data_IF_464684260668
#
_entry.id   IF_464684260668
#
_cell.length_a   1.000
_cell.length_b   1.000
_cell.length_c   1.000
_cell.angle_alpha   90.00
_cell.angle_beta   90.00
_cell.angle_gamma   90.00
#
_symmetry.space_group_name_H-M   'P 1'
#
loop_
_entity.id
_entity.type
_entity.pdbx_description
1 polymer ?
#
# COMPACT_ATOMS: atom_id res chain seq x y z
N UNK A 1 -3.98 -24.44 -7.37
CA UNK A 1 -5.03 -23.63 -6.94
C UNK A 1 -4.89 -21.98 -7.70
N UNK A 2 -5.89 -21.82 -8.21
CA UNK A 2 -6.37 -21.06 -9.67
C UNK A 2 -6.36 -19.91 -9.55
N UNK A 3 -5.69 -18.55 -10.00
CA UNK A 3 -6.34 -16.96 -9.29
C UNK A 3 -7.64 -16.60 -9.19
N UNK A 4 -7.96 -17.39 -9.60
CA UNK A 4 -9.62 -16.96 -8.90
C UNK A 4 -9.69 -16.95 -7.78
N UNK A 5 -9.05 -17.82 -7.01
CA UNK A 5 -9.46 -17.57 -5.59
C UNK A 5 -8.82 -16.29 -5.52
N UNK A 6 -7.59 -16.18 -5.43
CA UNK A 6 -7.34 -14.44 -5.02
C UNK A 6 -8.37 -13.32 -5.72
N UNK A 7 -8.88 -13.72 -6.45
CA UNK A 7 -10.12 -12.57 -7.27
C UNK A 7 -11.44 -12.62 -5.75
N UNK A 8 -11.75 -13.84 -5.88
CA UNK A 8 -12.78 -14.24 -4.61
C UNK A 8 -12.70 -13.80 -3.63
N UNK A 9 -11.15 -14.02 -3.27
CA UNK A 9 -11.07 -13.57 -1.09
C UNK A 9 -11.05 -11.84 -1.65
N UNK A 10 -10.88 -10.78 -3.08
CA UNK A 10 -10.84 -9.61 -2.83
C UNK A 10 -11.98 -9.25 -2.77
N UNK A 11 -12.91 -10.16 -3.62
CA UNK A 11 -14.37 -9.55 -3.92
C UNK A 11 -15.54 -9.92 -2.68
N UNK A 12 -14.76 -11.01 -1.90
CA UNK A 12 -15.74 -11.03 -0.45
C UNK A 12 -15.28 -10.23 0.55
N UNK A 13 -14.17 -9.46 1.09
CA UNK A 13 -13.24 -8.58 1.32
C UNK A 13 -14.35 -7.55 1.19
N UNK A 14 -14.09 -7.05 -0.10
CA UNK A 14 -15.44 -5.39 -0.90
C UNK A 14 -16.26 -5.82 -0.29
N UNK A 15 -17.31 -7.01 -0.10
CA UNK A 15 -19.06 -6.82 0.19
C UNK A 15 -18.96 -7.30 1.68
N UNK A 16 -18.04 -7.61 2.65
CA UNK A 16 -18.42 -7.86 3.91
C UNK A 16 -17.95 -6.56 4.27
N UNK A 17 -16.96 -5.71 3.78
CA UNK A 17 -16.68 -4.33 4.50
C UNK A 17 -17.94 -2.90 3.85
N UNK A 18 -18.73 -3.54 2.41
CA UNK A 18 -19.66 -2.76 2.16
C UNK A 18 -21.23 -3.10 2.88
N UNK A 19 -20.88 -4.15 3.71
CA UNK A 19 -21.99 -4.70 4.55
C UNK A 19 -22.11 -3.94 5.75
N UNK A 20 -21.28 -3.77 6.43
CA UNK A 20 -19.85 -3.58 7.97
C UNK A 20 -19.94 -2.12 7.52
N UNK A 21 -20.11 -1.58 6.44
CA UNK A 21 -19.79 0.01 6.74
C UNK A 21 -21.04 0.92 7.39
N UNK A 22 -22.24 0.54 7.26
CA UNK A 22 -23.36 1.66 7.29
C UNK A 22 -23.22 2.53 6.48
N UNK A 23 -23.26 3.77 7.38
CA UNK A 23 -23.30 5.36 6.94
C UNK A 23 -22.00 5.45 6.24
N UNK A 24 -20.79 4.87 6.82
CA UNK A 24 -19.09 5.55 6.13
C UNK A 24 -19.19 5.05 5.10
N UNK A 25 -19.54 5.33 3.95
CA UNK A 25 -19.89 5.20 2.65
C UNK A 25 -18.27 6.07 1.73
N UNK A 26 -17.72 7.09 2.45
CA UNK A 26 -16.59 7.53 2.10
C UNK A 26 -15.42 7.15 2.70
N UNK A 27 -15.27 5.74 3.26
CA UNK A 27 -13.98 5.17 3.78
C UNK A 27 -13.41 4.34 2.92
N UNK A 28 -12.04 4.11 2.84
CA UNK A 28 -11.39 3.20 1.95
C UNK A 28 -10.37 2.70 2.34
N UNK A 29 -9.91 1.34 1.92
CA UNK A 29 -8.77 0.89 2.32
C UNK A 29 -7.94 0.39 0.73
N UNK A 30 -6.58 0.27 0.92
CA UNK A 30 -5.84 -0.21 -0.21
C UNK A 30 -5.91 -2.25 0.48
N UNK A 31 -5.61 -2.88 -0.60
CA UNK A 31 -5.42 -4.12 -0.63
C UNK A 31 -4.48 -5.33 -0.98
N UNK A 32 -3.13 -5.87 -0.21
CA UNK A 32 -2.07 -6.26 -0.76
C UNK A 32 -2.02 -7.68 -0.29
N UNK A 33 -2.32 -8.96 -0.75
CA UNK A 33 -2.69 -10.62 -0.48
C UNK A 33 -1.33 -10.76 -1.03
N UNK A 34 -0.83 -11.59 -0.19
CA UNK A 34 0.24 -12.49 -0.72
C UNK A 34 0.32 -13.79 0.27
N UNK A 35 0.50 -15.06 -0.52
CA UNK A 35 0.64 -16.73 -0.20
C UNK A 35 1.62 -17.17 -1.04
N UNK A 36 1.93 -18.07 -0.65
CA UNK A 36 3.28 -18.78 -1.07
C UNK A 36 2.61 -20.45 -1.08
N UNK A 37 2.34 -21.07 -1.67
CA UNK A 37 2.44 -22.38 -1.91
C UNK A 37 3.10 -23.41 -2.63
N UNK A 38 3.63 -24.43 -1.90
CA UNK A 38 4.09 -25.52 -2.60
C UNK A 38 4.92 -24.58 -3.82
N UNK A 39 6.17 -23.51 -3.13
CA UNK A 39 7.16 -23.23 -4.15
C UNK A 39 6.37 -21.60 -5.06
N UNK A 40 5.10 -21.78 -5.30
CA UNK A 40 4.67 -20.83 -6.16
C UNK A 40 3.74 -19.81 -5.29
N UNK A 41 4.32 -18.67 -5.64
CA UNK A 41 3.77 -17.16 -5.27
C UNK A 41 2.66 -16.69 -6.04
N UNK A 42 1.45 -16.39 -5.27
CA UNK A 42 0.51 -15.87 -5.46
C UNK A 42 -0.21 -14.06 -4.94
N UNK A 43 -0.08 -13.40 -5.28
CA UNK A 43 -0.24 -11.92 -5.18
C UNK A 43 -1.60 -11.29 -5.67
N UNK A 44 -2.15 -10.94 -5.18
CA UNK A 44 -3.10 -9.90 -5.46
C UNK A 44 -3.41 -8.61 -4.86
N UNK A 45 -3.79 -7.33 -5.70
CA UNK A 45 -3.46 -5.92 -4.95
C UNK A 45 -4.64 -5.04 -5.51
N UNK A 46 -5.12 -4.25 -4.58
CA UNK A 46 -6.12 -3.24 -4.88
C UNK A 46 -5.62 -1.97 -3.94
N UNK A 47 -5.45 -0.97 -4.95
CA UNK A 47 -4.63 0.21 -4.11
C UNK A 47 -3.31 0.72 -4.86
N UNK A 48 -2.66 1.00 -3.64
CA UNK A 48 -0.83 1.58 -4.20
C UNK A 48 0.01 1.10 -2.99
N UNK A 49 -0.61 -0.14 -2.57
CA UNK A 49 0.23 -0.86 -1.78
C UNK A 49 0.96 -1.40 -2.93
N UNK A 50 2.34 -2.33 -2.62
CA UNK A 50 3.60 -3.07 -3.62
C UNK A 50 3.95 -3.98 -2.79
N UNK A 51 4.08 -4.85 -4.06
CA UNK A 51 5.17 -6.55 -3.76
C UNK A 51 6.48 -6.45 -4.54
N UNK A 52 7.64 -5.90 -3.91
CA UNK A 52 8.63 -6.23 -4.80
C UNK A 52 9.83 -6.96 -4.87
N UNK A 53 9.73 -8.05 -5.53
CA UNK A 53 11.18 -8.90 -5.58
C UNK A 53 12.40 -8.80 -6.04
N UNK A 54 13.22 -9.47 -5.03
CA UNK A 54 14.82 -9.42 -5.56
C UNK A 54 15.33 -10.60 -5.62
N UNK A 55 16.16 -10.68 -7.06
CA UNK A 55 16.23 -11.72 -7.33
C UNK A 55 17.93 -11.37 -8.17
N UNK A 56 18.99 -12.63 -7.81
CA UNK A 56 20.23 -12.58 -7.81
C UNK A 56 20.58 -13.09 -8.79
N UNK A 57 20.59 -12.84 -10.11
CA UNK A 57 20.88 -13.35 -11.64
C UNK A 57 22.59 -13.32 -11.78
N UNK A 58 23.06 -14.68 -12.84
CA UNK A 58 24.47 -14.10 -13.15
C UNK A 58 24.87 -15.58 -12.20
N UNK A 59 26.65 -15.53 -12.45
CA UNK A 59 27.69 -16.79 -11.88
C UNK A 59 28.20 -16.25 -10.97
N UNK A 60 28.78 -17.20 -10.04
CA UNK A 60 29.52 -16.61 -8.72
C UNK A 60 29.42 -15.03 -8.11
N UNK A 61 30.67 -14.43 -8.71
CA UNK A 61 30.96 -12.79 -8.12
C UNK A 61 30.74 -11.82 -9.22
N UNK A 62 29.76 -12.35 -10.47
CA UNK A 62 29.09 -11.40 -11.44
C UNK A 62 27.71 -11.59 -11.19
N UNK A 63 27.19 -12.11 -10.19
CA UNK A 63 25.59 -12.14 -9.69
C UNK A 63 25.37 -10.90 -9.71
N UNK A 64 24.34 -10.27 -10.73
CA UNK A 64 23.34 -8.84 -9.58
C UNK A 64 22.00 -9.04 -9.33
N UNK A 65 21.90 -8.12 -8.39
CA UNK A 65 20.21 -7.65 -8.30
C UNK A 65 19.19 -7.49 -9.26
N UNK A 66 18.56 -8.42 -9.43
CA UNK A 66 17.49 -7.72 -10.39
C UNK A 66 16.06 -7.98 -9.76
N UNK A 67 15.82 -6.41 -9.48
CA UNK A 67 14.47 -5.81 -9.08
C UNK A 67 12.66 -6.19 -10.14
N UNK A 68 11.91 -6.34 -9.55
CA UNK A 68 11.14 -6.96 -10.46
C UNK A 68 10.09 -6.32 -8.87
N UNK A 69 8.54 -5.59 -9.76
CA UNK A 69 7.43 -5.03 -8.98
C UNK A 69 6.59 -6.38 -9.50
N UNK A 70 6.21 -6.96 -9.11
CA UNK A 70 4.94 -8.25 -8.68
C UNK A 70 3.96 -7.89 -9.42
N UNK A 71 3.16 -7.03 -8.54
CA UNK A 71 1.93 -6.14 -9.01
C UNK A 71 1.60 -4.91 -9.00
N UNK A 72 0.91 -4.14 -10.23
CA UNK A 72 0.59 -3.13 -10.47
C UNK A 72 0.34 -2.39 -9.42
N UNK A 73 0.55 -0.98 -9.29
CA UNK A 73 0.11 -0.05 -8.35
C UNK A 73 -1.26 0.95 -8.83
N UNK A 74 -2.06 1.09 -7.85
CA UNK A 74 -3.60 1.76 -8.87
C UNK A 74 -3.33 2.79 -8.20
N UNK A 75 -2.81 3.89 -8.18
CA UNK A 75 -2.30 4.99 -8.27
C UNK A 75 -2.99 6.30 -8.81
N UNK A 76 -3.18 7.63 -8.51
CA UNK A 76 -3.48 8.41 -9.28
C UNK A 76 -2.06 9.56 -9.51
N UNK A 77 -1.22 8.91 -9.85
CA UNK A 77 0.32 9.84 -9.21
C UNK A 77 0.85 9.75 -10.83
N UNK A 78 0.40 9.05 -11.63
CA UNK A 78 1.28 8.58 -12.76
C UNK A 78 0.25 8.69 -13.64
N UNK A 79 -0.15 9.60 -14.73
CA UNK A 79 -1.04 9.83 -15.54
C UNK A 79 -1.25 8.92 -16.62
N UNK A 80 -0.17 8.40 -16.52
CA UNK A 80 -0.63 6.87 -17.91
C UNK A 80 -1.34 5.65 -17.45
N UNK A 81 -1.37 5.46 -16.49
CA UNK A 81 -2.01 4.27 -15.74
C UNK A 81 -3.40 4.99 -15.41
N UNK A 82 -3.75 6.30 -15.31
CA UNK A 82 -4.93 6.45 -15.31
C UNK A 82 -6.52 6.44 -16.55
N UNK A 83 -5.80 7.13 -17.38
CA UNK A 83 -6.23 7.20 -18.77
C UNK A 83 -6.25 5.58 -19.19
N UNK A 84 -5.30 4.67 -18.95
CA UNK A 84 -5.73 3.45 -19.98
C UNK A 84 -6.70 2.79 -18.48
N UNK A 85 -6.84 2.72 -17.48
CA UNK A 85 -7.33 2.37 -16.42
C UNK A 85 -8.98 2.70 -16.56
N UNK A 86 -9.41 4.39 -16.57
CA UNK A 86 -10.63 4.49 -16.95
C UNK A 86 -10.79 4.28 -18.13
N UNK A 87 -10.11 4.06 -19.08
CA UNK A 87 -10.52 3.62 -20.73
C UNK A 87 -11.03 2.33 -20.87
N UNK A 88 -10.27 1.44 -19.71
CA UNK A 88 -10.20 0.22 -19.57
C UNK A 88 -12.15 -0.11 -19.15
N UNK A 89 -12.35 0.71 -18.11
CA UNK A 89 -13.36 0.70 -17.39
C UNK A 89 -14.53 1.45 -18.21
N UNK A 90 -14.44 2.65 -19.12
CA UNK A 90 -15.05 2.51 -19.69
C UNK A 90 -14.43 3.68 -20.55
N UNK A 91 -14.71 3.54 -22.02
CA UNK A 91 -14.37 3.37 -23.37
C UNK A 91 -15.15 4.78 -23.35
N UNK A 92 -15.86 5.74 -23.33
CA UNK A 92 -16.87 6.74 -23.95
C UNK A 92 -17.28 7.74 -22.90
N UNK A 93 -16.71 8.10 -21.77
CA UNK A 93 -17.22 9.31 -21.08
C UNK A 93 -15.59 10.18 -20.76
N UNK A 94 -15.75 11.34 -21.30
CA UNK A 94 -14.48 12.06 -20.96
C UNK A 94 -14.80 13.22 -19.90
N UNK A 95 -15.72 12.65 -19.11
CA UNK A 95 -16.41 13.29 -18.00
C UNK A 95 -16.06 12.40 -16.51
N UNK A 96 -15.50 11.16 -16.85
CA UNK A 96 -15.34 10.81 -15.79
C UNK A 96 -13.18 10.59 -15.25
N UNK A 97 -12.70 10.75 -16.11
CA UNK A 97 -11.20 11.05 -15.87
C UNK A 97 -11.19 12.50 -15.64
N UNK A 98 -11.91 13.57 -15.85
CA UNK A 98 -11.82 15.17 -15.14
C UNK A 98 -12.67 14.70 -14.04
N UNK A 99 -13.86 13.93 -13.53
CA UNK A 99 -14.22 13.65 -12.05
C UNK A 99 -13.21 13.24 -11.09
N UNK A 100 -12.36 12.16 -11.65
CA UNK A 100 -11.31 11.69 -10.59
C UNK A 100 -10.38 12.43 -10.29
N UNK A 101 -9.61 13.01 -12.27
CA UNK A 101 -8.42 14.03 -11.18
C UNK A 101 -9.34 15.54 -10.45
N UNK A 102 -10.39 15.91 -10.50
CA UNK A 102 -10.93 16.77 -9.47
C UNK A 102 -11.01 16.40 -7.99
N UNK A 103 -11.32 15.13 -7.76
CA UNK A 103 -11.70 14.26 -6.60
C UNK A 103 -9.89 13.91 -6.28
N UNK A 104 -9.06 13.75 -6.95
CA UNK A 104 -7.42 13.85 -6.41
C UNK A 104 -6.93 15.11 -6.24
N UNK A 105 -7.16 15.98 -6.79
CA UNK A 105 -6.68 17.90 -6.23
C UNK A 105 -7.30 17.93 -5.34
N UNK A 106 -9.13 17.67 -5.19
CA UNK A 106 -9.63 18.13 -3.73
C UNK A 106 -8.67 17.34 -2.49
N UNK A 107 -7.87 16.16 -2.50
CA UNK A 107 -7.25 15.52 -1.77
C UNK A 107 -8.22 14.35 -1.10
N UNK A 108 -9.42 13.93 -2.06
CA UNK A 108 -10.34 12.69 -1.83
C UNK A 108 -10.23 11.74 -2.46
N UNK A 109 -9.20 11.24 -3.56
CA UNK A 109 -8.86 10.43 -3.61
C UNK A 109 -7.16 10.09 -4.25
N UNK A 110 -6.88 9.07 -3.98
CA UNK A 110 -5.37 8.47 -4.52
C UNK A 110 -5.82 7.89 -5.08
N UNK A 111 -5.92 7.00 -5.12
CA UNK A 111 -5.98 5.37 -6.18
C UNK A 111 -7.19 5.37 -6.96
N UNK A 112 -6.92 4.80 -8.09
CA UNK A 112 -7.87 4.34 -9.06
C UNK A 112 -8.63 3.06 -8.62
N UNK A 113 -8.12 1.89 -7.72
CA UNK A 113 -8.63 0.70 -7.12
C UNK A 113 -8.53 1.07 -5.40
N UNK A 114 -9.50 0.48 -4.76
CA UNK A 114 -9.56 0.14 -3.00
C UNK A 114 -11.03 -0.67 -3.22
N UNK A 115 -10.79 -0.78 -1.79
CA UNK A 115 -11.70 -1.46 -0.97
C UNK A 115 -12.51 -0.63 -0.77
N UNK A 116 -14.29 -0.35 -0.34
CA UNK A 116 -14.87 0.82 0.33
C UNK A 116 -15.03 2.35 -0.88
N UNK A 117 -15.15 3.04 -0.16
CA UNK A 117 -15.64 3.96 -1.24
C UNK A 117 -17.07 3.81 -1.99
N UNK A 118 -18.07 3.57 -1.07
CA UNK A 118 -19.51 2.82 -1.98
C UNK A 118 -19.88 4.19 -2.89
N UNK A 119 -20.09 5.36 -2.55
CA UNK A 119 -20.47 6.32 -3.11
C UNK A 119 -19.75 6.47 -4.30
N UNK A 120 -18.85 6.29 -4.51
CA UNK A 120 -17.66 6.70 -5.86
C UNK A 120 -17.94 5.14 -6.54
N UNK A 121 -18.73 3.86 -6.37
CA UNK A 121 -18.93 2.64 -6.89
C UNK A 121 -19.89 2.57 -7.56
N UNK A 122 -20.74 3.07 -7.26
CA UNK A 122 -22.36 3.22 -7.73
C UNK A 122 -22.64 4.86 -8.37
N UNK A 123 -23.78 4.01 -9.43
CA UNK A 123 -24.59 5.99 -9.58
C UNK A 123 -25.22 6.22 -8.46
N UNK A 124 -24.99 7.41 -7.96
CA UNK A 124 -25.88 8.61 -7.32
C UNK A 124 -27.08 9.22 -8.16
N UNK A 125 -28.05 8.35 -7.21
CA UNK A 125 -29.50 9.38 -7.54
C UNK A 125 -29.73 10.15 -6.42
N UNK A 126 -29.22 10.13 -5.40
CA UNK A 126 -29.36 11.26 -4.39
C UNK A 126 -28.32 11.73 -3.71
N UNK A 127 -27.84 13.15 -3.93
CA UNK A 127 -26.73 13.60 -3.30
C UNK A 127 -26.52 13.83 -2.02
N UNK A 128 -27.95 13.68 -1.35
CA UNK A 128 -28.15 14.53 0.12
C UNK A 128 -27.70 13.50 1.20
N UNK A 129 -27.64 12.25 1.22
CA UNK A 129 -26.72 10.95 1.57
C UNK A 129 -24.95 11.26 2.11
N UNK A 130 -24.76 12.30 0.56
CA UNK A 130 -23.06 12.59 0.72
C UNK A 130 -22.98 13.95 1.41
N UNK A 131 -22.03 13.95 2.65
CA UNK A 131 -22.11 14.93 3.28
C UNK A 131 -21.26 15.99 2.67
N UNK A 132 -21.31 17.29 2.42
CA UNK A 132 -21.27 18.31 1.82
C UNK A 132 -19.43 18.34 1.32
N UNK A 133 -18.90 18.27 2.36
CA UNK A 133 -16.86 18.27 1.82
C UNK A 133 -16.92 17.21 1.27
N UNK A 134 -17.93 15.72 1.28
CA UNK A 134 -17.15 14.87 -0.20
C UNK A 134 -18.18 15.08 -1.71
N UNK A 135 -19.10 16.18 -1.41
CA UNK A 135 -19.94 16.16 -2.69
C UNK A 135 -19.15 16.97 -3.97
N UNK A 136 -18.91 16.12 -5.20
CA UNK A 136 -18.81 16.52 -6.39
C UNK A 136 -19.18 17.05 -7.15
N UNK A 137 -19.25 18.18 -8.12
CA UNK A 137 -20.01 18.84 -8.87
C UNK A 137 -20.51 17.96 -9.78
N UNK A 138 -19.52 17.00 -10.01
CA UNK A 138 -20.16 16.76 -11.65
C UNK A 138 -21.01 15.13 -11.05
N UNK A 139 -21.69 15.28 -11.80
CA UNK A 139 -22.52 13.88 -11.54
C UNK A 139 -22.03 12.32 -12.45
N UNK A 140 -21.87 11.57 -11.76
CA UNK A 140 -21.05 10.33 -12.92
C UNK A 140 -22.18 9.55 -13.12
N UNK A 141 -22.54 8.39 -14.50
CA UNK A 141 -23.70 7.47 -14.58
C UNK A 141 -22.85 6.03 -14.05
N UNK A 142 -21.73 6.28 -13.59
CA UNK A 142 -21.15 5.01 -13.59
C UNK A 142 -19.48 5.05 -12.85
N UNK A 143 -19.74 3.62 -11.99
CA UNK A 143 -18.66 3.71 -11.12
C UNK A 143 -16.99 4.29 -11.81
N UNK A 144 -16.92 5.19 -10.88
CA UNK A 144 -15.37 5.72 -10.80
C UNK A 144 -14.39 4.94 -10.45
N UNK A 145 -14.71 4.34 -9.35
CA UNK A 145 -13.67 3.71 -8.64
C UNK A 145 -13.84 1.98 -8.58
N UNK A 146 -12.97 0.77 -8.61
CA UNK A 146 -13.46 -0.65 -8.64
C UNK A 146 -12.30 -1.11 -7.63
N UNK A 147 -13.00 -2.16 -6.88
CA UNK A 147 -12.25 -3.09 -6.24
C UNK A 147 -11.61 -4.05 -7.01
N UNK A 148 -11.68 -4.22 -8.41
CA UNK A 148 -10.77 -5.21 -8.82
C UNK A 148 -9.50 -5.49 -8.90
N UNK A 149 -8.72 -6.66 -8.51
CA UNK A 149 -7.64 -6.51 -8.80
C UNK A 149 -6.58 -6.82 -9.52
N UNK A 150 -5.79 -6.29 -9.42
CA UNK A 150 -4.48 -6.95 -10.31
C UNK A 150 -3.89 -8.51 -9.49
N UNK A 151 -3.86 -9.39 -10.01
CA UNK A 151 -2.98 -10.67 -9.75
C UNK A 151 -2.02 -10.82 -10.76
N UNK A 152 -1.42 -11.85 -9.53
CA UNK A 152 0.11 -12.33 -10.06
C UNK A 152 0.44 -13.16 -9.21
N UNK A 153 1.09 -14.80 -10.39
CA UNK A 153 1.47 -15.74 -9.98
C UNK A 153 2.84 -16.07 -10.81
N UNK A 154 4.12 -16.87 -9.76
CA UNK A 154 5.18 -16.80 -9.95
C UNK A 154 5.79 -18.43 -9.93
N UNK A 155 6.16 -19.09 -10.22
CA UNK A 155 7.22 -20.45 -9.78
C UNK A 155 8.32 -19.38 -9.23
N UNK A 156 8.71 -19.47 -7.55
CA UNK A 156 9.81 -19.19 -7.37
C UNK A 156 10.74 -19.84 -7.87
N UNK A 157 12.19 -19.50 -7.72
CA UNK A 157 13.60 -20.15 -7.86
C UNK A 157 14.51 -19.90 -6.97
N UNK A 158 15.59 -20.82 -7.34
CA UNK A 158 16.80 -20.42 -6.38
C UNK A 158 17.60 -19.04 -6.53
N UNK A 159 16.92 -18.11 -7.56
CA UNK A 159 17.47 -16.92 -7.86
C UNK A 159 16.92 -16.10 -6.77
N UNK A 160 15.45 -16.34 -6.60
CA UNK A 160 14.77 -15.40 -5.66
C UNK A 160 14.92 -15.12 -4.41
N UNK A 161 15.63 -14.03 -4.01
CA UNK A 161 16.19 -13.73 -2.07
C UNK A 161 15.45 -13.17 -1.34
N UNK A 162 14.44 -12.16 -1.63
CA UNK A 162 13.66 -12.00 -0.79
C UNK A 162 12.18 -10.60 -1.64
N UNK A 163 11.37 -10.73 -1.08
CA UNK A 163 10.20 -10.25 -1.53
C UNK A 163 9.66 -9.16 -0.19
N UNK A 164 9.95 -7.60 -0.70
CA UNK A 164 9.15 -6.86 0.13
C UNK A 164 8.09 -6.40 0.00
N UNK A 165 7.53 -6.47 1.06
CA UNK A 165 5.89 -6.05 0.90
C UNK A 165 5.44 -4.35 1.48
N UNK A 166 5.03 -3.41 0.90
CA UNK A 166 4.79 -1.62 1.42
C UNK A 166 3.38 -1.25 1.30
N UNK A 167 3.15 -0.92 2.23
CA UNK A 167 1.85 0.47 2.47
C UNK A 167 2.61 1.27 1.21
N UNK A 168 1.51 2.15 0.99
CA UNK A 168 1.43 3.44 0.07
C UNK A 168 2.64 4.55 0.42
N UNK A 169 2.28 4.85 2.09
CA UNK A 169 3.10 5.54 3.00
C UNK A 169 5.17 5.21 3.02
N UNK A 170 5.02 3.71 2.52
CA UNK A 170 6.37 3.32 2.62
C UNK A 170 6.86 3.60 1.30
N UNK A 171 6.09 3.10 0.44
CA UNK A 171 6.72 3.35 -1.40
C UNK A 171 6.77 4.91 -1.50
N UNK A 172 5.84 5.47 -0.98
CA UNK A 172 5.95 7.11 -1.02
C UNK A 172 7.59 7.42 -1.35
N UNK A 173 8.12 6.91 0.21
CA UNK A 173 9.66 7.38 0.68
C UNK A 173 10.34 6.85 -0.22
N UNK A 174 10.66 5.88 -0.41
CA UNK A 174 11.85 5.31 -1.07
C UNK A 174 11.43 4.14 -2.40
N UNK A 175 12.59 4.40 -3.69
CA UNK A 175 12.22 3.61 -4.66
C UNK A 175 12.00 1.60 -4.18
N UNK A 176 11.72 1.27 -5.50
CA UNK A 176 11.94 0.13 -5.51
C UNK A 176 13.74 -0.63 -5.28
N UNK A 177 14.51 0.07 -6.70
CA UNK A 177 15.94 -0.25 -6.40
C UNK A 177 16.30 -0.25 -5.00
N UNK A 178 16.50 1.37 -4.05
CA UNK A 178 16.57 1.71 -2.93
C UNK A 178 16.56 0.12 -1.96
N UNK A 179 15.35 0.16 -1.91
CA UNK A 179 14.42 -0.75 -1.20
C UNK A 179 15.15 -2.31 -1.40
N UNK A 180 15.25 -2.30 -2.30
CA UNK A 180 16.04 -4.14 -2.59
C UNK A 180 17.44 -3.58 -2.78
N UNK A 181 18.22 -2.65 -2.65
CA UNK A 181 19.67 -2.52 -1.82
C UNK A 181 19.79 -2.60 -1.08
N UNK A 182 18.78 -2.39 0.27
CA UNK A 182 18.94 -1.71 1.27
C UNK A 182 19.15 -3.72 1.95
N UNK A 183 17.99 -3.72 1.39
CA UNK A 183 17.69 -5.69 2.02
C UNK A 183 18.76 -6.33 1.44
N UNK A 184 19.26 -6.52 0.27
CA UNK A 184 20.51 -7.31 -0.57
C UNK A 184 21.94 -7.11 0.26
N UNK A 185 22.36 -5.42 0.64
CA UNK A 185 23.62 -5.17 1.81
C UNK A 185 23.47 -5.08 2.85
N UNK A 186 22.28 -5.09 3.65
CA UNK A 186 22.35 -5.03 5.13
C UNK A 186 21.73 -6.19 5.66
N UNK A 187 22.40 -6.48 7.15
CA UNK A 187 22.07 -7.60 8.27
C UNK A 187 20.75 -7.81 8.06
N UNK A 188 20.23 -8.70 8.30
CA UNK A 188 18.41 -9.50 8.23
C UNK A 188 18.17 -8.77 8.93
N UNK A 189 18.48 -8.85 10.16
CA UNK A 189 17.81 -8.84 11.56
C UNK A 189 17.26 -7.13 11.38
N UNK A 190 16.44 -6.75 11.63
CA UNK A 190 16.07 -5.18 12.07
C UNK A 190 16.44 -4.81 10.75
N UNK A 191 15.90 -5.27 9.33
CA UNK A 191 15.77 -5.04 8.09
C UNK A 191 14.54 -4.52 7.42
N UNK A 192 13.44 -4.42 7.97
CA UNK A 192 12.32 -4.03 8.22
C UNK A 192 12.18 -2.63 8.77
N UNK A 193 12.96 -2.60 9.92
CA UNK A 193 12.65 -1.19 10.69
C UNK A 193 13.69 -0.21 9.84
N UNK A 194 14.87 -0.89 9.53
CA UNK A 194 15.60 0.04 8.46
C UNK A 194 15.47 0.53 7.17
N UNK A 195 14.46 -0.25 6.49
CA UNK A 195 13.69 0.66 5.72
C UNK A 195 12.40 1.79 6.02
N UNK A 196 11.85 1.21 6.90
CA UNK A 196 10.70 2.09 7.55
C UNK A 196 11.63 3.46 8.15
N UNK A 197 12.44 3.36 8.56
CA UNK A 197 13.10 4.51 8.87
C UNK A 197 13.44 5.37 7.94
N UNK A 198 14.38 4.76 6.79
CA UNK A 198 14.65 5.58 5.91
C UNK A 198 13.87 5.81 4.95
N UNK A 199 12.78 5.14 5.24
CA UNK A 199 11.32 5.55 4.23
C UNK A 199 10.81 7.27 5.04
N UNK A 200 11.10 7.00 6.48
CA UNK A 200 10.50 8.50 7.19
C UNK A 200 11.80 9.52 6.50
N UNK A 201 13.08 9.29 6.82
CA UNK A 201 14.31 10.14 6.65
C UNK A 201 13.85 10.39 5.16
N UNK A 202 13.72 9.51 4.23
CA UNK A 202 13.35 10.04 2.91
C UNK A 202 12.03 11.36 2.86
N UNK A 203 10.85 10.69 3.48
CA UNK A 203 9.59 11.55 3.67
C UNK A 203 10.23 12.73 4.64
N UNK A 204 10.59 12.95 5.83
CA UNK A 204 11.35 14.22 6.12
C UNK A 204 12.06 15.04 5.36
N UNK A 205 13.13 14.48 4.67
CA UNK A 205 14.03 15.54 4.28
C UNK A 205 13.18 16.02 2.74
N UNK A 206 12.07 15.15 2.32
CA UNK A 206 11.33 16.03 0.91
C UNK A 206 10.70 17.35 1.50
N UNK A 207 10.40 17.78 2.86
CA UNK A 207 9.72 18.69 3.59
C UNK A 207 10.95 19.38 4.27
N UNK A 208 12.05 19.52 4.04
CA UNK A 208 13.27 20.29 4.12
C UNK A 208 13.30 19.90 5.88
N UNK A 209 13.13 18.83 6.50
CA UNK A 209 13.06 18.26 7.97
C UNK A 209 14.38 17.16 8.00
N UNK A 210 14.93 17.06 9.23
CA UNK A 210 15.37 15.55 10.12
C UNK A 210 14.84 15.02 9.95
N UNK A 211 14.95 13.44 10.20
CA UNK A 211 14.17 12.58 10.82
C UNK A 211 13.97 13.02 12.26
N UNK A 212 15.37 13.63 13.42
CA UNK A 212 15.16 13.59 14.62
C UNK A 212 14.08 14.68 14.30
N UNK A 213 14.29 16.05 13.83
CA UNK A 213 12.76 17.35 13.95
C UNK A 213 11.20 16.21 13.43
N UNK A 214 11.31 15.60 12.49
CA UNK A 214 9.83 14.43 12.15
C UNK A 214 9.53 14.03 13.81
N UNK A 215 10.63 13.20 14.16
CA UNK A 215 10.00 12.36 15.43
C UNK A 215 9.56 13.24 16.55
N UNK A 216 9.96 14.30 17.06
CA UNK A 216 9.90 15.00 17.55
C UNK A 216 8.58 15.82 17.61
N UNK A 217 8.05 15.60 16.17
CA UNK A 217 6.42 16.09 16.66
C UNK A 217 5.34 15.74 16.26
N UNK A 218 4.23 16.39 17.24
CA UNK A 218 3.07 15.61 17.57
C UNK A 218 2.55 14.48 16.67
N UNK A 219 1.49 13.78 17.25
CA UNK A 219 0.77 13.22 16.02
C UNK A 219 -0.48 13.88 16.21
N UNK A 220 -0.72 13.08 14.95
CA UNK A 220 -2.48 14.34 14.77
C UNK A 220 -3.55 13.35 15.54
N UNK A 221 -4.44 13.48 15.85
CA UNK A 221 -5.50 12.93 16.45
C UNK A 221 -6.52 13.24 15.43
N UNK A 222 -6.37 14.27 14.12
CA UNK A 222 -7.44 14.80 13.10
C UNK A 222 -7.19 14.24 11.61
N UNK A 223 -8.25 13.74 11.24
CA UNK A 223 -8.11 12.19 9.70
C UNK A 223 -7.64 13.29 8.87
N UNK A 224 -6.44 13.12 8.38
CA UNK A 224 -6.34 13.21 6.95
C UNK A 224 -7.18 13.51 5.83
N UNK A 225 -7.03 14.85 5.26
CA UNK A 225 -7.93 15.27 4.35
C UNK A 225 -8.66 16.32 4.66
N UNK A 226 -7.73 17.86 3.98
CA UNK A 226 -8.67 18.45 4.04
C UNK A 226 -9.09 19.50 5.09
N UNK A 227 -8.08 20.14 5.96
CA UNK A 227 -8.43 21.41 6.14
C UNK A 227 -7.00 22.01 5.88
N UNK A 228 -6.78 22.37 4.57
CA UNK A 228 -5.71 22.98 4.12
C UNK A 228 -5.97 25.03 4.78
N UNK A 229 -7.07 24.96 5.54
CA UNK A 229 -7.21 26.38 6.33
C UNK A 229 -6.29 26.52 7.60
N UNK A 230 -6.00 25.57 7.61
CA UNK A 230 -5.38 25.41 9.09
C UNK A 230 -3.87 25.45 8.97
N UNK A 231 -3.52 26.71 9.11
CA UNK A 231 -2.01 27.10 9.10
C UNK A 231 -0.99 26.58 9.39
N UNK A 232 -1.30 25.24 10.41
CA UNK A 232 -0.18 24.84 11.53
C UNK A 232 -0.51 23.26 10.90
N UNK A 233 -1.10 22.67 10.19
CA UNK A 233 -1.11 21.00 9.48
C UNK A 233 0.87 20.68 9.49
N UNK A 234 1.25 21.38 8.84
CA UNK A 234 2.91 21.14 8.97
C UNK A 234 3.46 20.92 10.75
N UNK A 235 2.67 21.20 11.41
CA UNK A 235 3.16 21.06 12.74
C UNK A 235 3.05 19.50 13.51
N UNK A 236 1.97 18.54 12.71
CA UNK A 236 1.82 17.07 12.62
C UNK A 236 2.87 15.91 12.02
N UNK A 237 2.98 15.06 12.58
CA UNK A 237 3.78 14.02 11.54
C UNK A 237 3.34 13.76 10.56
N UNK A 238 1.52 13.64 10.76
CA UNK A 238 0.91 13.01 9.18
C UNK A 238 1.07 14.03 7.89
N UNK A 239 1.35 15.58 8.38
CA UNK A 239 1.54 16.46 7.20
C UNK A 239 3.44 15.61 6.47
N UNK A 240 4.11 15.02 6.87
CA UNK A 240 5.09 14.45 6.71
C UNK A 240 5.33 13.04 5.96
N UNK A 241 4.51 12.14 6.59
CA UNK A 241 4.22 10.64 5.79
C UNK A 241 2.88 10.18 6.35
N UNK A 242 2.17 9.38 5.61
CA UNK A 242 1.28 8.21 5.91
C UNK A 242 2.03 7.30 6.58
N UNK A 243 1.04 6.37 7.12
CA UNK A 243 0.89 5.32 7.40
C UNK A 243 2.09 4.47 7.04
N UNK A 244 3.13 3.64 7.44
CA UNK A 244 4.46 3.45 6.85
C UNK A 244 4.49 1.51 7.43
N UNK A 245 4.16 0.80 6.63
CA UNK A 245 4.33 -0.33 6.77
C UNK A 245 5.13 -1.35 6.41
N UNK A 246 5.97 -2.19 6.42
CA UNK A 246 7.21 -2.80 5.56
C UNK A 246 7.32 -4.09 5.99
N UNK A 247 6.84 -5.16 5.13
CA UNK A 247 7.36 -6.84 5.39
C UNK A 247 8.82 -6.99 4.60
N UNK A 248 9.47 -7.91 4.90
CA UNK A 248 10.31 -8.29 4.07
C UNK A 248 10.13 -10.11 4.38
N UNK A 249 10.04 -10.47 3.03
CA UNK A 249 10.11 -11.91 3.16
C UNK A 249 11.58 -12.84 2.99
N UNK A 250 12.04 -13.04 3.48
CA UNK A 250 13.81 -13.53 2.94
C UNK A 250 13.52 -15.41 2.87
N UNK A 251 14.26 -15.59 1.57
CA UNK A 251 14.59 -16.93 1.22
C UNK A 251 15.45 -17.49 2.07
N UNK A 252 15.76 -17.82 2.99
CA UNK A 252 16.54 -18.69 3.75
C UNK A 252 16.50 -19.78 3.07
N UNK A 253 17.97 -20.18 1.89
CA UNK A 253 17.88 -21.75 1.31
C UNK A 253 16.86 -22.76 1.74
N UNK A 254 16.24 -23.24 0.79
CA UNK A 254 15.56 -24.82 1.06
C UNK A 254 16.38 -25.90 1.08
N UNK A 255 17.56 -25.66 1.08
CA UNK A 255 18.59 -26.89 1.93
C UNK A 255 18.38 -26.66 3.58
N UNK A 256 17.95 -28.43 3.77
CA UNK A 256 17.09 -28.47 5.05
C UNK A 256 16.11 -28.29 5.65
N UNK A 257 14.87 -28.19 5.40
CA UNK A 257 13.45 -28.66 5.57
C UNK A 257 13.01 -29.97 5.67
N UNK A 258 13.90 -30.88 5.53
CA UNK A 258 13.23 -31.91 6.24
C UNK A 258 13.01 -32.42 7.15
N UNK A 259 11.96 -32.41 8.08
CA UNK A 259 11.88 -32.03 9.54
C UNK A 259 11.08 -31.23 10.34
N UNK A 260 11.55 -30.28 9.91
CA UNK A 260 11.17 -28.92 10.71
C UNK A 260 9.42 -28.87 10.56
N UNK A 261 8.62 -29.22 11.12
CA UNK A 261 7.39 -28.87 11.33
C UNK A 261 7.17 -27.35 12.15
N UNK A 262 6.65 -26.68 10.78
CA UNK A 262 6.08 -25.25 10.78
C UNK A 262 5.05 -25.27 11.63
N UNK A 263 5.70 -24.41 12.73
CA UNK A 263 4.23 -23.90 13.68
C UNK A 263 3.46 -22.84 13.11
N UNK A 264 2.07 -23.43 12.80
CA UNK A 264 1.44 -22.36 12.35
C UNK A 264 1.21 -21.38 13.24
N UNK A 265 1.63 -20.60 13.70
CA UNK A 265 1.04 -19.41 14.18
C UNK A 265 -0.04 -18.64 13.51
N UNK A 266 -1.45 -19.28 13.68
CA UNK A 266 -2.58 -18.51 12.63
C UNK A 266 -3.12 -18.13 14.35
N UNK A 267 -2.69 -16.51 13.95
CA UNK A 267 -2.97 -15.07 15.20
C UNK A 267 -4.48 -14.81 14.36
N UNK A 268 -5.54 -14.95 14.91
CA UNK A 268 -6.80 -14.91 14.42
C UNK A 268 -7.52 -13.52 15.77
N UNK A 269 -6.89 -12.52 15.39
CA UNK A 269 -7.67 -11.19 16.58
C UNK A 269 -7.85 -9.98 15.49
N UNK A 270 -8.86 -9.60 16.23
CA UNK A 270 -9.13 -7.71 15.75
C UNK A 270 -8.50 -6.76 17.25
N UNK A 271 -6.96 -6.60 17.36
CA UNK A 271 -7.02 -5.51 18.33
C UNK A 271 -6.97 -3.92 17.81
N UNK A 272 -8.77 -3.39 17.96
CA UNK A 272 -8.67 -1.97 17.68
C UNK A 272 -8.11 -0.76 18.73
N UNK A 273 -7.94 -1.72 19.82
CA UNK A 273 -6.77 -1.08 20.86
C UNK A 273 -5.73 -0.66 20.33
N UNK A 274 -5.48 0.54 20.89
CA UNK A 274 -3.86 1.63 20.26
C UNK A 274 -2.95 0.86 21.10
N UNK A 275 -2.34 -0.46 20.68
CA UNK A 275 -1.33 -0.57 21.28
C UNK A 275 0.20 0.04 20.96
N UNK A 276 0.82 0.50 22.04
CA UNK A 276 1.98 1.38 21.70
C UNK A 276 3.08 0.29 21.12
N UNK A 277 3.42 0.35 19.69
CA UNK A 277 4.22 -0.63 19.20
C UNK A 277 5.70 -0.62 20.34
N UNK A 278 5.76 -2.17 20.36
CA UNK A 278 6.90 -2.54 21.73
C UNK A 278 7.90 -2.53 21.14
N UNK A 279 8.38 -2.04 19.45
CA UNK A 279 8.94 -0.73 18.90
C UNK A 279 9.66 0.56 19.53
N UNK A 280 9.07 0.60 20.45
CA UNK A 280 9.44 1.88 22.01
C UNK A 280 10.68 1.78 21.99
N UNK A 281 11.87 0.67 21.98
CA UNK A 281 13.09 0.82 21.98
C UNK A 281 13.94 1.64 20.90
N UNK A 282 12.94 1.96 19.81
CA UNK A 282 14.05 2.56 18.47
C UNK A 282 14.64 4.00 19.02
N UNK A 283 14.48 4.73 20.08
CA UNK A 283 14.31 6.08 20.22
C UNK A 283 15.60 6.36 21.06
N UNK A 284 16.30 4.92 21.57
CA UNK A 284 17.19 5.12 22.25
C UNK A 284 18.75 4.99 21.73
N UNK A 285 18.47 4.07 20.60
CA UNK A 285 19.80 3.31 19.63
C UNK A 285 19.94 4.10 18.47
N UNK A 286 19.46 5.58 18.17
CA UNK A 286 19.75 6.68 17.70
C UNK A 286 21.07 7.68 17.91
N UNK A 287 21.18 7.46 18.67
CA UNK A 287 22.75 8.19 19.24
C UNK A 287 23.71 7.64 20.30
N UNK A 288 23.63 6.11 19.67
CA UNK A 288 24.94 4.70 19.76
C UNK A 288 25.83 4.83 18.59
#
# INVERSE_FOLDING_TARGET
MNMNILMQAVARLERAFMESAGRNIFVSSGCLICFIRRGTLYAANVGDSRAVLGSLKGVGKLQRLVVKQMVRDHNLRDGGDIQEQLRRLQPDTYDNLHTCLFLRDKGLIETTRCIGYAYLKKEINDESEIPIWERVPLRFTRPLLTSQPDVYSRILSNSDKFIIFGSSGFWKGISNKDAAKVVNTSPRDGIAERLATLALQNGAKRRGRTYSQLIGLPKSNQISGSDIRLHKYDQFRSAYHDDITVVVYLDNNRSNRAGVMLEMNSYSGCDDGFQQSEFTNFYNNANA
#
